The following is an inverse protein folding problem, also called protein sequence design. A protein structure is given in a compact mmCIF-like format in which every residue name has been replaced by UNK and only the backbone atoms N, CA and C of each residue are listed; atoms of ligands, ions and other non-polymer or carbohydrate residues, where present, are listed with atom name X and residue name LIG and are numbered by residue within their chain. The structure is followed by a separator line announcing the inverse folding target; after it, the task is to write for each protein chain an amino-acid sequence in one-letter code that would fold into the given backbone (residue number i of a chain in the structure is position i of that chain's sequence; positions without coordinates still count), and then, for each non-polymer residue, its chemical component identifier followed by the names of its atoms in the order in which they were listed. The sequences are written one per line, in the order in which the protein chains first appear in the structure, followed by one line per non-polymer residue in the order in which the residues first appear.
data_IF_738355475854
#
_entry.id   IF_738355475854
#
_cell.length_a   1.000
_cell.length_b   1.000
_cell.length_c   1.000
_cell.angle_alpha   90.00
_cell.angle_beta   90.00
_cell.angle_gamma   90.00
#
_symmetry.space_group_name_H-M   'P 1'
#
loop_
_entity.id
_entity.type
_entity.pdbx_description
1 polymer ?
#
# COMPACT_ATOMS: atom_id res chain seq x y z
N UNK A 1 -18.82 42.77 34.65
CA UNK A 1 -19.21 41.98 33.13
C UNK A 1 -18.28 42.10 31.65
N UNK A 2 -18.80 41.08 31.23
CA UNK A 2 -17.50 40.59 30.55
C UNK A 2 -18.31 40.51 29.32
N UNK A 3 -17.67 41.74 28.39
CA UNK A 3 -18.60 41.91 26.86
C UNK A 3 -19.30 40.51 25.85
N UNK A 4 -20.20 39.61 26.67
CA UNK A 4 -20.85 38.71 25.73
C UNK A 4 -21.44 39.24 24.82
N UNK A 5 -21.13 39.99 24.13
CA UNK A 5 -21.35 40.96 22.43
C UNK A 5 -20.44 40.07 21.18
N UNK A 6 -20.53 38.60 21.60
CA UNK A 6 -19.99 38.05 20.40
C UNK A 6 -20.84 38.30 18.91
N UNK A 7 -20.04 38.86 17.99
CA UNK A 7 -20.49 39.21 16.97
C UNK A 7 -20.46 37.90 16.42
N UNK A 8 -22.22 37.70 15.83
CA UNK A 8 -23.07 36.73 15.06
C UNK A 8 -22.08 36.35 13.81
N UNK A 9 -21.50 36.86 13.06
CA UNK A 9 -20.62 36.59 12.00
C UNK A 9 -19.71 35.92 12.35
N UNK A 10 -18.61 36.11 13.58
CA UNK A 10 -17.46 35.40 13.97
C UNK A 10 -17.65 34.55 14.56
N UNK A 11 -18.56 33.62 15.19
CA UNK A 11 -19.16 32.88 16.00
C UNK A 11 -19.58 31.51 14.73
N UNK A 12 -20.16 31.93 13.74
CA UNK A 12 -20.78 31.42 12.47
C UNK A 12 -19.17 30.59 11.65
N UNK A 13 -18.49 31.59 11.40
CA UNK A 13 -17.30 31.42 11.24
C UNK A 13 -16.38 30.42 11.97
N UNK A 14 -16.24 31.08 13.51
CA UNK A 14 -15.40 29.85 14.02
C UNK A 14 -16.35 28.65 14.42
N UNK A 15 -17.28 28.46 13.89
CA UNK A 15 -17.67 26.84 14.11
C UNK A 15 -17.53 26.51 12.90
N UNK A 16 -17.97 26.89 12.06
CA UNK A 16 -17.21 26.55 10.58
C UNK A 16 -15.83 26.39 10.24
N UNK A 17 -14.90 26.78 11.01
CA UNK A 17 -13.43 26.61 10.87
C UNK A 17 -13.20 25.42 11.73
N UNK A 18 -13.99 25.29 12.80
CA UNK A 18 -14.09 24.23 13.98
C UNK A 18 -13.99 23.13 13.16
N UNK A 19 -15.25 23.21 11.97
CA UNK A 19 -16.15 21.82 10.98
C UNK A 19 -14.66 21.35 10.17
N UNK A 20 -14.81 22.35 9.56
CA UNK A 20 -13.94 22.80 7.99
C UNK A 20 -12.36 21.92 8.39
N UNK A 21 -11.74 22.36 9.68
CA UNK A 21 -10.39 21.63 9.58
C UNK A 21 -10.51 20.18 9.52
N UNK A 22 -11.19 19.49 10.67
CA UNK A 22 -11.26 18.18 10.86
C UNK A 22 -12.15 17.24 9.48
N UNK A 23 -12.40 18.12 9.23
CA UNK A 23 -12.83 17.79 7.73
C UNK A 23 -12.16 17.27 6.45
N UNK A 24 -11.35 18.51 6.59
CA UNK A 24 -9.90 18.89 5.38
C UNK A 24 -9.11 17.96 5.86
N UNK A 25 -8.88 17.29 7.36
CA UNK A 25 -8.17 16.61 7.70
C UNK A 25 -8.34 15.06 7.30
N UNK A 26 -9.66 14.92 7.72
CA UNK A 26 -10.09 13.11 7.32
C UNK A 26 -9.88 12.94 5.81
N UNK A 27 -9.64 14.18 5.09
CA UNK A 27 -9.71 14.39 3.52
C UNK A 27 -8.31 13.51 2.99
N UNK A 28 -7.77 14.24 3.33
CA UNK A 28 -6.12 14.42 3.11
C UNK A 28 -6.26 12.85 3.96
N UNK A 29 -5.95 12.12 5.31
CA UNK A 29 -5.72 11.52 5.81
C UNK A 29 -6.05 10.08 4.83
N UNK A 30 -7.55 10.03 4.57
CA UNK A 30 -7.91 9.24 3.85
C UNK A 30 -7.65 8.91 2.17
N UNK A 31 -7.07 10.29 1.52
CA UNK A 31 -6.37 10.50 0.71
C UNK A 31 -5.03 9.47 0.27
N UNK A 32 -4.29 9.64 1.54
CA UNK A 32 -3.32 9.45 1.85
C UNK A 32 -3.23 7.44 2.14
N UNK A 33 -4.04 7.35 2.46
CA UNK A 33 -4.55 5.75 2.91
C UNK A 33 -4.62 5.07 1.55
N UNK A 34 -5.46 5.65 0.79
CA UNK A 34 -6.08 5.12 -0.39
C UNK A 34 -5.01 5.22 -1.17
N UNK A 35 -4.09 6.35 -1.62
CA UNK A 35 -2.91 5.97 -2.39
C UNK A 35 -1.91 5.01 -2.16
N UNK A 36 -1.73 4.87 -1.30
CA UNK A 36 -0.99 3.56 -0.79
C UNK A 36 -1.65 2.23 -1.15
N UNK A 37 -2.99 2.50 -0.11
CA UNK A 37 -4.09 1.19 -0.90
C UNK A 37 -3.80 0.39 -2.25
N UNK A 38 -4.24 1.87 -2.71
CA UNK A 38 -4.23 1.46 -4.78
C UNK A 38 -2.50 0.59 -5.15
N UNK A 39 -1.10 1.40 -4.44
CA UNK A 39 -0.05 1.08 -4.58
C UNK A 39 -0.04 -0.37 -4.70
N UNK A 40 -0.01 -0.74 -2.96
CA UNK A 40 0.03 -2.18 -2.59
C UNK A 40 -0.78 -3.36 -3.21
N UNK A 41 -1.75 -2.89 -3.77
CA UNK A 41 -2.87 -3.78 -4.64
C UNK A 41 -2.13 -3.95 -6.15
N UNK A 42 -1.71 -2.69 -6.88
CA UNK A 42 -0.84 -2.89 -8.14
C UNK A 42 0.13 -3.21 -7.77
N UNK A 43 1.17 -3.23 -6.97
CA UNK A 43 2.01 -4.02 -6.43
C UNK A 43 1.88 -5.63 -5.99
N UNK A 44 1.00 -5.82 -5.54
CA UNK A 44 0.90 -7.60 -5.32
C UNK A 44 0.07 -8.28 -7.15
N UNK A 45 -0.79 -7.42 -7.74
CA UNK A 45 -0.99 -7.78 -9.00
C UNK A 45 0.13 -7.83 -10.07
N UNK A 46 0.78 -6.63 -10.41
CA UNK A 46 1.94 -6.56 -10.78
C UNK A 46 3.03 -7.70 -10.66
N UNK A 47 3.02 -7.86 -9.44
CA UNK A 47 4.24 -8.41 -8.52
C UNK A 47 3.75 -10.19 -9.47
N UNK A 48 2.94 -10.54 -8.95
CA UNK A 48 2.13 -12.16 -9.28
C UNK A 48 2.08 -11.93 -10.90
N UNK A 49 1.90 -10.90 -11.78
CA UNK A 49 2.03 -11.09 -13.09
C UNK A 49 3.14 -11.37 -13.75
N UNK A 50 4.22 -10.49 -13.31
CA UNK A 50 5.61 -11.56 -13.41
C UNK A 50 6.64 -12.18 -13.05
N UNK A 51 6.03 -12.76 -11.66
CA UNK A 51 6.30 -13.98 -11.74
C UNK A 51 6.20 -15.07 -12.08
N UNK A 52 4.81 -15.64 -12.54
CA UNK A 52 4.10 -15.72 -13.03
C UNK A 52 4.12 -16.07 -15.19
N UNK A 53 4.71 -15.09 -15.28
CA UNK A 53 4.84 -14.96 -16.64
C UNK A 53 6.41 -15.18 -17.19
N UNK A 54 7.47 -14.75 -16.19
CA UNK A 54 8.94 -15.26 -15.99
C UNK A 54 9.25 -16.63 -16.64
N UNK A 55 10.49 -16.62 -17.56
CA UNK A 55 11.04 -18.04 -17.96
C UNK A 55 11.28 -18.82 -17.57
N UNK A 56 12.04 -18.70 -16.31
CA UNK A 56 12.47 -19.69 -14.86
C UNK A 56 12.43 -19.01 -13.48
N UNK A 57 12.97 -19.37 -12.61
CA UNK A 57 12.66 -19.39 -11.15
C UNK A 57 13.94 -17.68 -10.71
N UNK A 58 14.99 -17.77 -11.79
CA UNK A 58 15.90 -16.38 -11.38
C UNK A 58 15.08 -15.50 -12.12
N UNK A 59 14.38 -15.79 -13.28
CA UNK A 59 14.25 -14.05 -14.05
C UNK A 59 12.49 -13.86 -12.99
N UNK A 60 12.16 -14.78 -12.64
CA UNK A 60 10.93 -14.73 -12.02
C UNK A 60 11.11 -13.47 -10.45
N UNK A 61 12.32 -14.15 -9.57
CA UNK A 61 12.32 -13.37 -8.93
C UNK A 61 13.04 -12.05 -9.38
N UNK A 62 14.19 -12.10 -9.94
CA UNK A 62 13.98 -9.96 -10.47
C UNK A 62 13.29 -9.58 -10.81
N UNK A 63 12.60 -10.04 -11.94
CA UNK A 63 11.43 -9.13 -12.41
C UNK A 63 9.99 -8.86 -11.55
N UNK A 64 9.45 -9.74 -10.45
CA UNK A 64 9.05 -9.37 -9.19
C UNK A 64 9.48 -8.81 -8.28
N UNK A 65 10.52 -8.38 -8.34
CA UNK A 65 11.39 -7.44 -7.26
C UNK A 65 11.81 -6.10 -7.66
N UNK A 66 11.95 -6.09 -9.46
CA UNK A 66 11.91 -4.82 -10.31
C UNK A 66 10.51 -4.16 -10.47
N UNK A 67 9.48 -4.42 -10.35
CA UNK A 67 8.07 -4.29 -11.01
C UNK A 67 7.88 -3.83 -9.07
N UNK A 68 7.66 -4.52 -8.14
CA UNK A 68 7.84 -4.17 -6.79
C UNK A 68 8.51 -2.73 -6.72
N UNK A 69 9.71 -2.80 -6.64
CA UNK A 69 10.41 -1.40 -6.42
C UNK A 69 9.99 -0.19 -7.64
N UNK A 70 9.44 -0.74 -8.64
CA UNK A 70 8.55 0.58 -9.66
C UNK A 70 7.69 1.14 -8.93
N UNK A 71 7.00 0.46 -8.82
CA UNK A 71 5.01 0.31 -8.17
C UNK A 71 5.15 1.12 -6.62
N UNK A 72 6.24 0.67 -5.90
CA UNK A 72 6.67 1.14 -4.52
C UNK A 72 6.86 2.82 -4.72
N UNK A 73 8.02 2.94 -5.55
CA UNK A 73 8.60 3.95 -5.85
C UNK A 73 7.34 5.12 -6.41
N UNK A 74 6.72 5.19 -7.66
CA UNK A 74 5.01 5.88 -8.26
C UNK A 74 4.49 5.96 -6.95
N UNK A 75 3.90 4.67 -6.34
CA UNK A 75 3.04 5.81 -4.88
C UNK A 75 3.57 5.98 -3.70
N UNK A 76 5.31 6.26 -4.03
CA UNK A 76 5.51 6.97 -2.55
C UNK A 76 5.73 6.28 -1.34
N UNK A 77 5.90 4.96 -1.30
CA UNK A 77 5.63 3.74 -0.15
C UNK A 77 6.97 3.32 -0.35
N UNK A 78 7.37 4.04 1.05
CA UNK A 78 9.02 3.22 1.96
C UNK A 78 9.11 2.06 1.03
N UNK A 79 9.85 1.45 0.78
CA UNK A 79 11.03 0.11 0.49
C UNK A 79 10.86 -0.35 1.66
N UNK A 80 11.62 0.12 2.93
CA UNK A 80 11.80 -0.77 3.89
C UNK A 80 10.65 -0.64 4.83
N UNK A 81 9.63 -0.26 4.65
CA UNK A 81 9.04 -0.65 5.32
C UNK A 81 7.34 -1.66 4.73
N UNK A 82 7.83 -2.14 3.15
CA UNK A 82 6.95 -2.80 2.66
C UNK A 82 7.69 -4.34 2.74
N UNK A 83 6.25 -5.24 3.67
CA UNK A 83 6.55 -6.78 3.71
C UNK A 83 5.66 -7.48 2.34
N UNK A 84 6.51 -8.47 1.78
CA UNK A 84 6.31 -9.22 0.76
C UNK A 84 6.66 -10.73 0.41
N UNK A 85 5.51 -11.27 0.40
CA UNK A 85 5.15 -12.87 0.43
C UNK A 85 4.85 -13.40 -0.50
N UNK A 86 5.51 -14.32 -0.90
CA UNK A 86 5.59 -14.75 -2.51
C UNK A 86 5.49 -16.67 -2.37
N UNK A 87 3.77 -17.12 -2.24
CA UNK A 87 4.01 -18.52 -1.95
C UNK A 87 3.34 -18.95 -3.59
N UNK A 88 3.32 -20.78 -3.61
CA UNK A 88 2.82 -21.53 -4.40
C UNK A 88 1.68 -22.32 -3.73
N UNK A 89 0.48 -22.59 -4.85
CA UNK A 89 -0.14 -24.09 -4.50
C UNK A 89 -0.13 -24.39 -5.86
N UNK A 90 0.17 -25.61 -5.77
CA UNK A 90 0.04 -26.73 -4.25
C UNK A 90 1.54 -26.64 -4.00
N UNK A 91 2.72 -26.71 -3.06
CA UNK A 91 3.89 -26.49 -2.48
C UNK A 91 4.44 -27.54 -2.92
N UNK A 92 5.18 -26.84 -3.68
CA UNK A 92 6.44 -27.91 -4.18
C UNK A 92 7.81 -27.06 -3.80
N UNK A 93 9.03 -27.97 -3.81
CA UNK A 93 10.35 -27.39 -3.44
C UNK A 93 11.12 -26.32 -4.86
N UNK A 94 10.20 -25.96 -5.64
CA UNK A 94 10.36 -24.77 -6.17
C UNK A 94 9.07 -23.98 -6.26
N UNK A 95 8.92 -22.54 -6.43
CA UNK A 95 8.23 -21.44 -6.84
C UNK A 95 8.85 -20.65 -7.16
N UNK A 96 8.27 -19.85 -8.12
CA UNK A 96 7.01 -20.66 -9.38
C UNK A 96 7.63 -21.59 -10.07
N UNK A 97 6.40 -22.24 -10.58
CA UNK A 97 6.78 -24.07 -11.22
C UNK A 97 5.61 -23.76 -11.88
N UNK A 98 5.97 -24.72 -13.42
CA UNK A 98 4.52 -24.91 -14.50
C UNK A 98 3.50 -25.03 -13.91
N UNK A 99 2.37 -24.59 -14.16
CA UNK A 99 0.80 -25.24 -13.70
C UNK A 99 0.28 -24.51 -12.83
N UNK A 100 1.30 -24.59 -11.34
CA UNK A 100 0.65 -23.98 -10.05
C UNK A 100 0.07 -22.94 -10.03
N UNK A 101 0.00 -22.03 -8.84
CA UNK A 101 -0.80 -20.93 -8.75
C UNK A 101 0.27 -20.16 -7.78
N UNK A 102 0.77 -19.11 -8.06
CA UNK A 102 1.38 -18.54 -7.32
C UNK A 102 0.62 -17.20 -6.55
N UNK A 103 1.10 -17.27 -5.62
CA UNK A 103 0.03 -15.93 -4.37
C UNK A 103 0.86 -14.89 -3.97
N UNK A 104 0.99 -13.56 -4.18
CA UNK A 104 2.01 -12.25 -3.51
C UNK A 104 1.13 -11.91 -2.62
N UNK A 105 1.63 -11.37 -1.54
CA UNK A 105 0.86 -10.64 -0.46
C UNK A 105 2.01 -9.63 -0.28
N UNK A 106 1.60 -8.31 -0.60
CA UNK A 106 2.11 -7.22 -0.52
C UNK A 106 1.53 -6.43 1.22
N UNK A 107 2.38 -5.72 2.05
CA UNK A 107 1.42 -5.89 3.72
C UNK A 107 2.52 -3.80 3.32
N UNK A 108 1.64 -2.89 4.36
CA UNK A 108 2.82 -1.59 4.27
C UNK A 108 1.40 -1.10 5.36
N UNK A 109 2.35 0.16 6.36
CA UNK A 109 1.51 0.83 7.32
C UNK A 109 1.59 2.31 6.52
N UNK A 110 0.42 2.87 6.34
CA UNK A 110 0.21 4.47 5.61
C UNK A 110 0.95 5.24 6.95
N UNK A 111 1.58 6.18 7.28
CA UNK A 111 1.94 7.02 8.32
C UNK A 111 0.63 8.23 7.97
N UNK A 112 -0.38 8.60 8.78
CA UNK A 112 -1.08 9.57 9.13
C UNK A 112 -0.21 11.04 8.75
N UNK A 113 -0.75 11.90 7.89
CA UNK A 113 -0.04 13.05 7.50
C UNK A 113 -0.57 14.31 8.63
N UNK A 114 0.28 14.76 9.10
CA UNK A 114 1.02 15.87 9.94
C UNK A 114 0.68 15.40 11.47
N UNK A 115 1.52 14.15 11.49
CA UNK A 115 2.38 13.80 12.85
C UNK A 115 3.08 13.41 12.52
N UNK A 116 4.09 14.17 13.76
CA UNK A 116 5.66 14.55 13.76
C UNK A 116 5.96 13.07 14.17
N UNK A 117 6.98 12.62 13.31
CA UNK A 117 7.67 11.70 13.92
C UNK A 117 8.37 11.57 15.34
N UNK A 118 8.38 12.46 16.20
CA UNK A 118 9.01 12.70 17.35
C UNK A 118 8.49 11.31 18.23
N UNK A 119 8.91 10.66 19.08
CA UNK A 119 8.76 9.90 19.84
C UNK A 119 7.97 8.42 19.22
N UNK A 120 7.92 8.36 18.01
CA UNK A 120 7.59 7.63 16.92
C UNK A 120 6.18 7.36 16.97
N UNK A 121 5.59 8.72 17.30
CA UNK A 121 3.93 8.83 17.22
C UNK A 121 3.76 8.38 15.56
N UNK A 122 4.36 8.36 14.86
CA UNK A 122 4.16 7.89 13.34
C UNK A 122 3.96 6.57 13.13
N UNK A 123 4.25 6.03 13.43
CA UNK A 123 4.45 4.59 13.52
C UNK A 123 2.91 4.19 14.47
N UNK A 124 2.81 4.73 15.30
CA UNK A 124 1.30 4.47 16.53
C UNK A 124 0.42 4.43 15.49
N UNK A 125 0.44 6.34 15.13
CA UNK A 125 -0.48 6.76 14.22
C UNK A 125 -0.11 6.10 12.74
N UNK A 126 -0.01 4.76 12.20
CA UNK A 126 -0.26 4.20 11.02
C UNK A 126 -1.63 3.27 10.89
N UNK A 127 -1.71 3.37 9.89
CA UNK A 127 -3.30 2.61 9.04
C UNK A 127 -2.57 1.33 8.45
N UNK A 128 -2.28 -0.18 8.75
CA UNK A 128 -2.04 -1.09 7.99
C UNK A 128 -3.17 -1.43 6.62
N UNK A 129 -2.00 -1.60 5.98
CA UNK A 129 -2.46 -1.64 4.19
C UNK A 129 -2.09 -3.64 3.72
N UNK A 130 -2.95 -4.01 3.17
CA UNK A 130 -2.73 -5.34 2.67
C UNK A 130 -3.36 -5.75 1.21
N UNK A 131 -2.43 -6.02 0.34
CA UNK A 131 -3.42 -6.87 -1.03
C UNK A 131 -2.39 -8.16 -0.99
N UNK A 132 -3.14 -8.91 -1.96
CA UNK A 132 -3.22 -10.09 -2.00
C UNK A 132 -3.22 -10.23 -4.00
N UNK A 133 -2.84 -10.69 -4.37
CA UNK A 133 -2.97 -11.53 -5.69
C UNK A 133 -2.38 -12.74 -6.31
N UNK A 134 -2.86 -13.44 -6.93
CA UNK A 134 -3.69 -14.86 -7.67
C UNK A 134 -3.49 -15.22 -8.86
N UNK A 135 -1.89 -15.33 -9.48
CA UNK A 135 -1.68 -16.22 -10.45
C UNK A 135 -1.32 -17.27 -11.21
N UNK A 136 -2.09 -17.85 -12.18
CA UNK A 136 -1.63 -19.17 -12.08
C UNK A 136 -0.44 -19.33 -13.30
N UNK A 137 0.26 -20.10 -13.33
CA UNK A 137 2.26 -20.51 -13.84
C UNK A 137 1.30 -21.17 -15.14
N UNK A 138 2.03 -20.60 -16.49
CA UNK A 138 1.39 -21.99 -17.83
C UNK A 138 1.72 -22.91 -17.41
N UNK A 139 1.89 -23.91 -17.71
CA UNK A 139 1.88 -25.18 -18.11
C UNK A 139 3.45 -25.62 -19.39
N UNK A 140 3.78 -24.29 -19.49
CA UNK A 140 4.84 -24.31 -20.52
C UNK A 140 6.21 -24.11 -19.59
N UNK A 141 5.97 -23.51 -18.59
CA UNK A 141 6.92 -22.54 -17.60
C UNK A 141 8.02 -23.10 -17.70
N UNK A 142 9.40 -22.68 -17.78
CA UNK A 142 10.61 -23.24 -17.42
C UNK A 142 10.87 -24.68 -18.71
N UNK A 143 9.98 -24.42 -19.73
CA UNK A 143 10.40 -24.93 -20.60
C UNK A 143 10.39 -23.99 -21.93
N UNK A 144 11.90 -23.92 -22.44
CA UNK A 144 12.17 -23.46 -23.44
C UNK A 144 12.10 -24.47 -24.62
#
# INVERSE_FOLDING_TARGET
MRDDAGSSSLEFIAVGVIMLVPLLYLVIAVGSVQEQSLGVEAAARQAARAIASAPDIAAAADRGEEVLDGVVAEYGIDRGAVDVSVSCRPRTSACPAAGATVVVTVSTRVPLPLVPGVLGLDQATSVPVEAVSVQKVSRRWGGG
#
